data_IF_443272276752
#
_entry.id   IF_443272276752
#
_cell.length_a   1.000
_cell.length_b   1.000
_cell.length_c   1.000
_cell.angle_alpha   90.00
_cell.angle_beta   90.00
_cell.angle_gamma   90.00
#
_symmetry.space_group_name_H-M   'P 1'
#
loop_
_entity.id
_entity.type
_entity.pdbx_description
1 polymer ?
#
# COMPACT_ATOMS: atom_id res chain seq x y z
N UNK A 1 4.51 -9.94 16.71
CA UNK A 1 4.35 -9.71 15.44
C UNK A 1 3.00 -8.81 14.70
N UNK A 2 2.34 -9.01 14.37
CA UNK A 2 1.42 -8.37 14.17
C UNK A 2 1.24 -6.81 15.32
N UNK A 3 1.66 -6.69 16.45
CA UNK A 3 1.82 -5.55 17.37
C UNK A 3 2.91 -4.65 17.05
N UNK A 4 4.20 -5.06 16.56
CA UNK A 4 5.61 -4.81 15.86
C UNK A 4 5.14 -4.26 14.70
N UNK A 5 4.78 -4.43 13.66
CA UNK A 5 3.82 -3.85 12.21
C UNK A 5 3.50 -3.01 12.23
N UNK A 6 2.08 -3.20 13.45
CA UNK A 6 1.57 -2.20 13.28
C UNK A 6 1.98 -0.83 14.21
N UNK A 7 2.89 -1.03 15.04
CA UNK A 7 3.70 0.05 15.20
C UNK A 7 4.54 0.53 13.88
N UNK A 8 5.14 -0.63 13.52
CA UNK A 8 5.86 0.13 12.32
C UNK A 8 5.18 1.04 11.12
N UNK A 9 3.87 0.54 11.13
CA UNK A 9 3.21 0.82 9.97
C UNK A 9 2.34 2.39 10.42
N UNK A 10 2.60 2.96 11.44
CA UNK A 10 1.65 3.68 12.43
C UNK A 10 0.09 3.37 12.54
N UNK A 11 -0.38 2.37 12.44
CA UNK A 11 -1.39 1.74 11.75
C UNK A 11 -1.74 0.20 12.38
N UNK A 12 -3.02 0.25 13.23
CA UNK A 12 -3.24 -1.06 13.17
C UNK A 12 -3.46 -2.52 12.00
N UNK A 13 -2.37 -3.40 12.14
CA UNK A 13 -2.19 -4.53 11.20
C UNK A 13 -2.96 -5.49 11.35
N UNK A 14 -3.85 -6.38 10.69
CA UNK A 14 -4.07 -7.82 10.81
C UNK A 14 -3.78 -9.12 9.86
N UNK A 15 -3.74 -9.85 9.69
CA UNK A 15 -3.56 -10.85 8.69
C UNK A 15 -3.67 -12.21 9.46
N UNK A 16 -4.01 -13.68 8.87
CA UNK A 16 -4.67 -14.68 9.20
C UNK A 16 -3.17 -15.87 9.08
N UNK A 17 -2.18 -15.33 8.03
CA UNK A 17 -0.97 -16.47 8.12
C UNK A 17 0.13 -15.43 7.74
N UNK A 18 1.40 -15.29 8.46
CA UNK A 18 2.56 -14.77 7.86
C UNK A 18 3.74 -15.93 7.54
N UNK A 19 4.31 -16.22 6.31
CA UNK A 19 4.77 -17.13 6.20
C UNK A 19 6.54 -16.52 5.59
N UNK A 20 7.39 -16.75 5.60
CA UNK A 20 8.89 -16.05 5.45
C UNK A 20 9.64 -17.05 5.17
N UNK A 21 10.46 -16.77 3.54
CA UNK A 21 10.92 -17.62 3.11
C UNK A 21 12.32 -16.82 2.22
N UNK A 22 13.74 -17.37 2.73
CA UNK A 22 14.52 -17.13 1.98
C UNK A 22 14.57 -17.11 0.31
N UNK A 23 15.17 -16.06 -0.17
CA UNK A 23 15.46 -15.92 -1.82
C UNK A 23 16.97 -15.49 -1.75
N UNK A 24 16.81 -15.84 -2.91
CA UNK A 24 18.14 -15.16 -3.34
C UNK A 24 18.91 -13.67 -3.31
N UNK A 25 17.67 -13.34 -3.59
CA UNK A 25 17.91 -11.78 -3.31
C UNK A 25 17.50 -11.40 -2.11
N UNK A 26 17.15 -11.97 -0.76
CA UNK A 26 17.00 -11.55 0.65
C UNK A 26 15.41 -12.32 0.99
N UNK A 27 15.04 -12.07 2.48
CA UNK A 27 13.74 -12.87 2.74
C UNK A 27 12.69 -12.23 1.91
N UNK A 28 11.83 -12.99 1.85
CA UNK A 28 10.48 -12.60 1.52
C UNK A 28 9.64 -12.60 2.60
N UNK A 29 8.84 -11.80 3.01
CA UNK A 29 7.73 -12.50 3.84
C UNK A 29 6.50 -12.16 3.41
N UNK A 30 5.50 -13.51 3.03
CA UNK A 30 4.05 -13.23 2.95
C UNK A 30 3.14 -13.12 3.42
N UNK A 31 2.39 -12.56 3.66
CA UNK A 31 0.89 -12.25 4.58
C UNK A 31 -0.15 -12.26 3.75
N UNK A 32 -1.24 -13.54 4.52
CA UNK A 32 -2.22 -13.40 3.96
C UNK A 32 -3.37 -12.73 4.67
N UNK A 33 -4.45 -12.81 4.09
CA UNK A 33 -5.68 -12.19 4.84
C UNK A 33 -5.31 -10.74 5.60
N UNK A 34 -4.51 -10.09 4.88
CA UNK A 34 -4.09 -8.75 5.15
C UNK A 34 -5.17 -7.88 5.47
N UNK A 35 -5.62 -7.06 6.53
CA UNK A 35 -6.18 -6.21 6.80
C UNK A 35 -5.44 -5.00 7.82
N UNK A 36 -5.49 -3.78 6.90
CA UNK A 36 -4.89 -2.19 7.51
C UNK A 36 -5.90 -1.78 8.06
N UNK A 37 -5.65 -0.96 9.49
CA UNK A 37 -6.75 0.08 9.49
C UNK A 37 -7.92 -0.58 10.72
N UNK A 38 -9.18 0.06 10.78
CA UNK A 38 -10.03 -0.89 11.30
C UNK A 38 -10.25 -1.34 12.97
N UNK A 39 -9.63 0.13 13.12
CA UNK A 39 -10.25 0.49 14.79
C UNK A 39 -11.88 0.17 15.16
N UNK A 40 -12.40 1.29 16.22
CA UNK A 40 -14.11 0.90 16.53
C UNK A 40 -14.77 1.67 15.35
N UNK A 41 -14.23 1.98 14.00
CA UNK A 41 -14.78 2.76 13.17
C UNK A 41 -15.35 1.52 12.47
N UNK A 42 -14.65 0.75 11.91
CA UNK A 42 -15.09 -0.13 10.97
C UNK A 42 -14.73 -0.24 9.47
N UNK A 43 -13.97 0.86 9.29
CA UNK A 43 -13.48 0.92 7.97
C UNK A 43 -12.04 0.34 8.15
N UNK A 44 -11.44 -0.53 7.31
CA UNK A 44 -10.46 -0.77 6.96
C UNK A 44 -10.13 -1.51 5.81
N UNK A 45 -8.38 -1.37 5.23
CA UNK A 45 -8.07 -2.03 3.82
C UNK A 45 -7.88 -3.34 3.75
N UNK A 46 -8.63 -3.79 3.20
CA UNK A 46 -8.53 -5.35 2.84
C UNK A 46 -7.58 -5.87 1.98
N UNK A 47 -6.89 -6.56 2.14
CA UNK A 47 -5.40 -7.02 1.03
C UNK A 47 -5.84 -8.76 0.82
N UNK A 48 -6.03 -9.36 -0.37
CA UNK A 48 -6.17 -10.69 0.04
C UNK A 48 -4.19 -11.30 0.20
N UNK A 49 -3.84 -10.72 -0.53
CA UNK A 49 -2.24 -11.39 0.33
C UNK A 49 -1.26 -10.34 -0.05
N UNK A 50 -0.61 -10.06 0.95
CA UNK A 50 1.02 -8.93 0.34
C UNK A 50 1.99 -9.94 0.81
N UNK A 51 2.86 -9.67 -0.57
CA UNK A 51 4.31 -9.83 -0.49
C UNK A 51 5.51 -8.80 -0.11
N UNK A 52 5.93 -8.59 0.99
CA UNK A 52 7.52 -7.89 1.18
C UNK A 52 9.10 -8.60 1.15
N UNK A 53 9.38 -8.20 -0.28
CA UNK A 53 10.63 -8.41 -0.04
C UNK A 53 11.65 -7.24 0.45
N UNK A 54 12.51 -8.04 1.30
CA UNK A 54 13.94 -6.82 1.82
C UNK A 54 15.15 -7.63 0.97
N UNK A 55 15.51 -6.48 0.10
CA UNK A 55 16.27 -7.00 -0.93
C UNK A 55 18.01 -6.83 -0.28
N UNK A 56 18.55 -7.43 0.30
CA UNK A 56 19.73 -7.12 1.24
C UNK A 56 20.67 -6.85 0.27
N UNK A 57 20.48 -7.83 -0.25
CA UNK A 57 22.04 -7.36 -1.40
C UNK A 57 21.99 -6.59 -2.44
N UNK A 58 21.22 -5.80 -2.50
CA UNK A 58 20.90 -4.28 -3.43
C UNK A 58 21.74 -3.20 -3.48
N UNK A 59 22.34 -3.38 -2.41
CA UNK A 59 23.08 -1.88 -1.26
C UNK A 59 24.16 -1.78 -2.29
N UNK A 60 24.99 -2.74 -3.24
CA UNK A 60 25.83 -2.40 -4.32
C UNK A 60 25.66 -1.96 -5.27
N UNK A 61 24.66 -1.80 -5.75
CA UNK A 61 24.43 -1.32 -7.05
C UNK A 61 23.52 0.02 -7.38
N UNK A 62 24.32 0.99 -7.85
CA UNK A 62 23.30 2.38 -7.96
C UNK A 62 21.81 2.21 -8.45
N UNK A 63 20.86 2.74 -7.96
CA UNK A 63 19.17 2.56 -8.54
C UNK A 63 18.72 1.34 -7.95
N UNK A 64 19.17 0.74 -7.20
CA UNK A 64 18.45 -0.90 -6.53
C UNK A 64 17.54 -0.46 -5.22
N UNK A 65 16.73 -0.92 -5.68
CA UNK A 65 15.81 -0.54 -4.26
C UNK A 65 16.08 -1.71 -2.88
N UNK A 66 16.15 -1.43 -1.81
CA UNK A 66 16.31 -2.07 -0.60
C UNK A 66 14.72 -2.91 -0.57
N UNK A 67 13.64 -2.08 -0.80
CA UNK A 67 12.28 -2.97 -0.51
C UNK A 67 10.73 -2.95 -1.76
N UNK A 68 10.80 -4.30 -1.99
CA UNK A 68 9.95 -4.17 -2.97
C UNK A 68 8.51 -4.64 -2.03
N UNK A 69 7.27 -3.98 -2.66
CA UNK A 69 6.28 -4.49 -1.87
C UNK A 69 5.11 -5.09 -2.98
N UNK A 70 4.18 -5.85 -2.89
CA UNK A 70 3.50 -6.35 -3.93
C UNK A 70 2.35 -7.06 -3.29
N UNK A 71 0.74 -6.38 -3.38
CA UNK A 71 -0.29 -6.15 -3.29
C UNK A 71 -0.56 -6.78 -3.85
N UNK A 72 -1.62 -8.20 -3.49
CA UNK A 72 -2.57 -8.94 -4.35
C UNK A 72 -4.11 -8.66 -3.97
N UNK A 73 -4.89 -8.48 -5.04
CA UNK A 73 -6.09 -8.70 -4.31
C UNK A 73 -6.91 -6.92 -3.22
N UNK A 74 -6.19 -5.90 -3.31
CA UNK A 74 -6.70 -5.21 -2.65
C UNK A 74 -7.53 -4.84 -3.25
N UNK A 75 -9.02 -4.57 -2.19
CA UNK A 75 -10.22 -4.05 -1.97
C UNK A 75 -9.93 -2.07 -1.71
N UNK A 76 -9.59 -1.29 -2.57
CA UNK A 76 -9.89 0.00 -2.32
C UNK A 76 -11.00 1.15 -1.95
N UNK A 77 -11.22 1.90 -1.88
CA UNK A 77 -12.55 3.05 -1.53
C UNK A 77 -11.70 4.01 -1.41
N UNK A 78 -11.98 4.87 -2.54
CA UNK A 78 -10.80 5.99 -3.17
C UNK A 78 -12.05 7.24 -2.88
N UNK A 79 -12.11 8.37 -1.97
CA UNK A 79 -13.20 9.43 -1.85
C UNK A 79 -12.41 10.44 -2.06
N UNK A 80 -13.41 11.78 -2.69
CA UNK A 80 -13.34 12.73 -2.86
C UNK A 80 -13.78 13.70 -1.36
N UNK A 81 -13.06 14.43 -0.72
CA UNK A 81 -13.12 15.08 0.28
C UNK A 81 -13.40 16.49 0.00
N UNK A 82 -14.21 17.11 0.62
CA UNK A 82 -15.04 18.20 0.55
C UNK A 82 -13.69 19.38 -0.18
N UNK A 83 -12.79 19.01 0.11
CA UNK A 83 -11.23 20.58 0.07
C UNK A 83 -10.83 20.01 -0.85
N UNK A 84 -11.79 18.88 -1.81
CA UNK A 84 -10.68 18.41 -3.05
C UNK A 84 -9.88 17.27 -3.13
N UNK A 85 -9.38 17.14 -1.51
CA UNK A 85 -8.32 15.81 -1.50
C UNK A 85 -8.83 14.38 -1.52
N UNK A 86 -8.26 13.59 -2.03
CA UNK A 86 -8.59 12.43 -1.96
C UNK A 86 -7.83 11.55 -0.49
N UNK A 87 -8.80 10.68 -0.21
CA UNK A 87 -8.68 9.49 0.64
C UNK A 87 -8.77 8.28 0.75
N UNK A 88 -8.47 7.53 0.93
CA UNK A 88 -8.58 6.18 0.90
C UNK A 88 -9.70 5.78 1.92
N UNK A 89 -11.07 5.27 1.76
CA UNK A 89 -11.70 5.04 3.06
C UNK A 89 -10.92 3.93 3.63
N UNK A 90 -10.67 3.71 5.21
CA UNK A 90 -10.21 2.84 5.96
C UNK A 90 -9.00 3.19 6.41
N UNK A 91 -8.42 3.97 5.38
CA UNK A 91 -6.57 4.30 5.90
C UNK A 91 -6.86 6.03 6.24
N UNK A 92 -7.29 6.34 7.12
CA UNK A 92 -7.35 7.49 7.33
C UNK A 92 -5.99 8.05 7.60
N UNK A 93 -5.66 9.53 6.70
CA UNK A 93 -4.08 10.08 7.13
C UNK A 93 -4.35 10.60 8.44
N UNK A 94 -3.39 10.32 8.98
CA UNK A 94 -3.26 10.64 10.50
C UNK A 94 -3.67 11.74 11.04
N UNK A 95 -4.58 12.53 11.91
CA UNK A 95 -5.33 14.07 11.91
C UNK A 95 -3.83 14.12 12.96
N UNK A 96 -3.33 15.84 12.31
CA UNK A 96 -2.10 16.30 13.03
C UNK A 96 -1.18 15.80 12.78
N UNK A 97 -0.57 14.80 12.33
CA UNK A 97 0.70 14.56 11.33
C UNK A 97 1.26 15.62 10.26
N UNK A 98 2.02 16.26 11.03
CA UNK A 98 2.84 17.57 9.95
C UNK A 98 2.96 17.38 8.63
N UNK A 99 2.29 17.65 7.55
CA UNK A 99 1.75 17.48 6.51
C UNK A 99 3.11 16.77 5.47
N UNK A 100 2.91 15.13 6.19
CA UNK A 100 4.04 14.60 5.92
C UNK A 100 3.97 14.02 4.20
N UNK A 101 4.70 14.13 3.33
CA UNK A 101 4.76 13.94 2.15
C UNK A 101 4.31 13.16 2.28
N UNK A 102 3.15 12.40 1.25
CA UNK A 102 2.61 11.26 1.39
C UNK A 102 3.83 10.09 0.17
N UNK A 103 4.78 10.88 -0.08
CA UNK A 103 6.18 10.10 -1.02
C UNK A 103 7.20 9.72 0.49
N UNK A 104 6.76 9.98 1.42
CA UNK A 104 7.93 10.16 2.64
C UNK A 104 7.60 8.55 2.93
N UNK A 105 6.13 7.80 3.18
CA UNK A 105 5.51 6.73 3.32
C UNK A 105 6.18 5.65 2.36
N UNK A 106 6.82 6.00 1.01
CA UNK A 106 7.26 5.61 0.16
C UNK A 106 8.99 5.54 0.21
N UNK A 107 9.60 6.25 1.22
CA UNK A 107 11.53 6.41 1.44
C UNK A 107 11.48 5.05 1.87
N UNK A 108 12.64 4.37 0.93
CA UNK A 108 12.90 3.43 1.22
C UNK A 108 12.26 2.04 0.58
N UNK A 109 10.88 2.46 0.16
CA UNK A 109 10.34 1.65 -1.11
C UNK A 109 10.72 1.46 -1.90
N UNK A 110 11.21 0.73 -2.71
CA UNK A 110 11.48 0.99 -3.91
C UNK A 110 10.81 1.10 -5.37
N UNK A 111 9.84 -0.27 -4.59
CA UNK A 111 8.83 -1.03 -5.97
C UNK A 111 7.55 -0.63 -4.91
N UNK A 112 6.24 -0.60 -5.38
CA UNK A 112 5.23 -0.96 -5.22
C UNK A 112 4.23 -1.63 -6.01
N UNK A 113 3.63 -2.76 -6.35
CA UNK A 113 2.73 -3.33 -7.17
C UNK A 113 1.38 -3.72 -6.33
N UNK A 114 0.45 -3.39 -7.11
CA UNK A 114 -0.79 -3.88 -7.02
C UNK A 114 -1.30 -4.25 -8.20
N UNK A 115 -1.54 -5.72 -8.13
CA UNK A 115 -1.78 -6.77 -9.26
C UNK A 115 -3.53 -7.45 -8.35
N UNK A 116 -4.22 -7.00 -9.44
CA UNK A 116 -5.53 -7.38 -9.27
C UNK A 116 -6.66 -6.69 -8.22
N UNK A 117 -6.21 -5.46 -8.15
CA UNK A 117 -6.95 -4.90 -7.06
C UNK A 117 -8.30 -4.52 -7.47
N UNK A 118 -9.37 -4.37 -6.75
CA UNK A 118 -10.62 -3.05 -7.04
C UNK A 118 -10.95 -2.16 -6.36
N UNK A 119 -11.37 -1.18 -6.99
CA UNK A 119 -10.89 0.30 -6.61
C UNK A 119 -12.51 1.11 -7.17
N UNK A 120 -13.27 0.88 -6.25
CA UNK A 120 -14.30 1.94 -5.87
C UNK A 120 -14.08 3.45 -5.68
N UNK A 121 -14.34 4.21 -6.67
CA UNK A 121 -13.75 5.74 -6.64
C UNK A 121 -15.13 6.43 -6.25
N UNK A 122 -15.74 7.19 -5.47
CA UNK A 122 -16.41 8.38 -4.71
C UNK A 122 -16.32 9.56 -4.97
N UNK A 123 -16.83 10.25 -5.69
CA UNK A 123 -16.67 11.83 -5.59
C UNK A 123 -17.84 12.49 -5.98
N UNK A 124 -18.66 12.53 -4.59
CA UNK A 124 -20.02 13.59 -4.70
C UNK A 124 -20.31 14.55 -5.50
N UNK A 125 -18.95 15.56 -5.06
CA UNK A 125 -19.02 16.89 -5.48
C UNK A 125 -18.46 16.76 -6.81
N UNK A 126 -18.16 15.81 -7.57
CA UNK A 126 -18.35 15.98 -9.14
C UNK A 126 -19.08 15.25 -9.93
N UNK A 127 -20.50 14.54 -8.85
CA UNK A 127 -21.34 13.66 -9.49
C UNK A 127 -20.42 12.39 -9.70
N UNK A 128 -19.76 11.81 -9.42
CA UNK A 128 -19.24 10.92 -10.08
C UNK A 128 -19.02 9.31 -8.69
N UNK A 129 -19.19 8.45 -9.49
CA UNK A 129 -19.37 6.89 -8.71
C UNK A 129 -18.92 6.29 -9.58
N UNK A 130 -17.87 5.91 -9.73
CA UNK A 130 -16.84 4.46 -10.25
C UNK A 130 -16.36 3.27 -9.93
N UNK A 131 -16.96 2.23 -10.54
CA UNK A 131 -15.99 1.07 -9.81
C UNK A 131 -15.08 0.47 -11.27
N UNK A 132 -14.19 -0.14 -10.69
CA UNK A 132 -13.07 -0.87 -11.42
C UNK A 132 -13.16 -2.08 -10.93
N UNK A 133 -13.59 -3.18 -11.70
CA UNK A 133 -13.35 -4.02 -11.14
C UNK A 133 -11.65 -5.08 -10.77
N UNK A 134 -11.10 -4.21 -11.73
CA UNK A 134 -9.84 -4.87 -11.87
C UNK A 134 -8.74 -3.12 -12.46
N UNK A 135 -7.88 -3.43 -11.09
CA UNK A 135 -6.46 -2.73 -11.58
C UNK A 135 -5.04 -3.67 -11.24
N UNK A 136 -3.99 -3.01 -12.13
CA UNK A 136 -3.32 -3.56 -11.59
C UNK A 136 -2.20 -1.78 -11.52
N UNK A 137 -1.53 -1.66 -10.75
CA UNK A 137 -0.55 -0.77 -10.57
C UNK A 137 0.74 -1.24 -10.07
N UNK A 138 1.97 0.08 -10.79
CA UNK A 138 3.31 -0.33 -10.39
C UNK A 138 3.76 1.01 -10.33
N UNK A 139 4.64 1.29 -8.80
CA UNK A 139 4.44 2.27 -8.41
C UNK A 139 6.44 2.64 -8.60
N UNK A 140 7.50 3.02 -9.19
CA UNK A 140 8.77 2.80 -8.88
C UNK A 140 9.60 4.32 -8.13
N UNK A 141 9.95 4.13 -7.17
CA UNK A 141 11.15 5.29 -6.49
C UNK A 141 12.42 5.08 -6.74
N UNK A 142 12.69 5.89 -7.30
CA UNK A 142 14.39 5.92 -7.99
C UNK A 142 15.09 7.72 -7.10
N UNK A 143 15.47 7.76 -6.26
CA UNK A 143 15.37 8.71 -5.57
C UNK A 143 14.71 9.88 -5.49
N UNK A 144 14.49 10.90 -5.91
CA UNK A 144 13.70 11.64 -5.58
C UNK A 144 12.64 11.70 -6.86
N UNK A 145 12.82 10.84 -7.58
CA UNK A 145 11.79 10.48 -8.41
C UNK A 145 11.00 8.98 -8.84
N UNK A 146 9.32 9.24 -8.86
CA UNK A 146 8.46 8.83 -8.76
C UNK A 146 8.08 8.58 -9.96
N UNK A 147 7.88 7.07 -10.32
CA UNK A 147 7.40 6.87 -11.67
C UNK A 147 5.95 5.85 -10.96
N UNK A 148 5.34 6.11 -11.93
CA UNK A 148 3.72 5.14 -12.01
C UNK A 148 2.95 4.97 -13.11
N UNK A 149 2.32 3.61 -13.15
CA UNK A 149 1.96 3.43 -14.06
C UNK A 149 0.81 2.38 -14.13
N UNK A 150 -0.84 2.69 -14.64
CA UNK A 150 -1.95 2.12 -13.95
C UNK A 150 -2.59 1.81 -15.40
N UNK A 151 -2.94 -0.03 -14.98
CA UNK A 151 -4.68 -0.22 -15.74
C UNK A 151 -5.00 -0.83 -15.15
N UNK A 152 -6.17 -0.63 -16.03
CA UNK A 152 -7.72 -0.90 -15.00
C UNK A 152 -8.91 -1.02 -16.49
N UNK A 153 -9.69 -2.01 -16.11
CA UNK A 153 -10.95 -2.28 -16.87
C UNK A 153 -12.27 -3.20 -16.57
#
# INVERSE_FOLDING_TARGET
MAAWLSEKAGRPVQFDQVRTRWTRRGPLLQLDGLRIGGGADGGGVQVGQAEVLVSLYAGLLPGRSFTELRLRGPALALRREDDGRWAIRGLPLADGAPQADPLQYLEGLGELQVIGGRLDVEAPQLGLQLRIPRIDLRLRVDGARVRAGARGW
#
